data_IF_988229796151
#
_entry.id   IF_988229796151
#
_cell.length_a   1.000
_cell.length_b   1.000
_cell.length_c   1.000
_cell.angle_alpha   90.00
_cell.angle_beta   90.00
_cell.angle_gamma   90.00
#
_symmetry.space_group_name_H-M   'P 1'
#
loop_
_entity.id
_entity.type
_entity.pdbx_description
1 polymer ?
#
# COMPACT_ATOMS: atom_id res chain seq x y z
N UNK A 1 32.12 73.82 26.38
CA UNK A 1 32.83 73.49 24.95
C UNK A 1 31.68 72.87 23.88
N UNK A 2 31.95 73.29 22.82
CA UNK A 2 30.78 72.42 21.50
C UNK A 2 31.97 71.18 21.64
N UNK A 3 30.73 69.85 21.11
CA UNK A 3 31.12 69.16 19.64
C UNK A 3 30.21 68.40 19.57
N UNK A 4 29.79 69.00 18.22
CA UNK A 4 28.88 68.87 17.23
C UNK A 4 28.88 67.47 17.02
N UNK A 5 27.77 66.46 16.48
CA UNK A 5 27.87 65.22 15.94
C UNK A 5 26.73 65.38 14.70
N UNK A 6 26.97 65.56 13.25
CA UNK A 6 25.85 65.29 12.47
C UNK A 6 24.63 64.89 12.14
N UNK A 7 23.79 65.03 11.93
CA UNK A 7 22.38 64.42 11.03
C UNK A 7 22.98 64.19 9.68
N UNK A 8 22.78 62.81 9.62
CA UNK A 8 22.78 61.80 8.00
C UNK A 8 21.58 61.64 7.81
N UNK A 9 20.74 62.12 6.88
CA UNK A 9 19.59 61.78 6.44
C UNK A 9 19.33 60.25 5.97
N UNK A 10 18.37 59.41 6.17
CA UNK A 10 17.78 58.31 5.51
C UNK A 10 17.12 58.46 4.28
N UNK A 11 17.18 58.36 3.21
CA UNK A 11 16.70 58.75 1.68
C UNK A 11 16.01 56.72 1.91
N UNK A 12 14.94 57.06 2.31
CA UNK A 12 13.70 55.40 2.07
C UNK A 12 14.10 55.70 0.07
N UNK A 13 14.40 54.68 -0.73
CA UNK A 13 14.69 54.38 -1.62
C UNK A 13 13.28 53.14 -1.85
N UNK A 14 12.20 53.83 -2.65
CA UNK A 14 11.11 52.68 -2.91
C UNK A 14 11.43 52.30 -4.31
N UNK A 15 11.96 51.10 -4.10
CA UNK A 15 11.78 49.95 -5.38
C UNK A 15 10.72 48.96 -5.57
N UNK A 16 9.30 49.72 -6.56
CA UNK A 16 8.72 48.28 -6.73
C UNK A 16 9.29 47.50 -7.68
N UNK A 17 9.37 46.42 -7.19
CA UNK A 17 10.01 44.90 -8.42
C UNK A 17 8.94 44.10 -8.64
N UNK A 18 8.05 44.70 -10.06
CA UNK A 18 7.23 44.12 -10.59
C UNK A 18 6.90 42.41 -11.05
N UNK A 19 6.30 41.69 -10.01
CA UNK A 19 6.38 40.26 -10.19
C UNK A 19 5.44 40.20 -11.65
N UNK A 20 6.89 39.67 -12.52
CA UNK A 20 6.44 39.19 -14.12
C UNK A 20 5.91 37.12 -13.94
N UNK A 21 4.92 37.28 -14.23
CA UNK A 21 4.24 35.91 -14.09
C UNK A 21 4.89 35.39 -15.82
N UNK A 22 6.25 35.40 -15.16
CA UNK A 22 6.65 34.01 -16.66
C UNK A 22 6.50 32.46 -16.23
N UNK A 23 5.14 32.37 -16.90
CA UNK A 23 4.66 31.14 -17.41
C UNK A 23 5.98 30.06 -17.94
N UNK A 24 6.66 29.25 -16.77
CA UNK A 24 7.05 28.57 -17.58
C UNK A 24 6.18 27.53 -18.09
N UNK A 25 5.96 27.10 -19.06
CA UNK A 25 5.16 26.13 -20.23
C UNK A 25 6.41 25.35 -20.38
N UNK A 26 6.07 24.16 -19.06
CA UNK A 26 6.56 22.94 -18.97
C UNK A 26 6.72 22.30 -20.42
N UNK A 27 7.07 22.15 -21.03
CA UNK A 27 6.67 21.58 -22.21
C UNK A 27 6.74 19.94 -22.47
N UNK A 28 5.21 20.02 -22.30
CA UNK A 28 4.51 18.55 -22.13
C UNK A 28 4.90 18.13 -23.37
N UNK A 29 5.92 16.75 -23.46
CA UNK A 29 6.91 15.81 -24.21
C UNK A 29 5.38 14.88 -24.36
N UNK A 30 5.01 15.10 -25.81
CA UNK A 30 3.71 14.27 -26.02
C UNK A 30 3.59 13.03 -26.74
N UNK A 31 4.99 11.85 -26.35
CA UNK A 31 5.07 10.85 -26.02
C UNK A 31 4.52 9.88 -24.96
N UNK A 32 4.19 9.93 -24.12
CA UNK A 32 3.90 9.35 -23.25
C UNK A 32 2.01 8.84 -23.73
N UNK A 33 2.33 7.66 -24.34
CA UNK A 33 1.69 7.53 -24.45
C UNK A 33 0.31 7.09 -23.46
N UNK A 34 -0.89 8.06 -23.54
CA UNK A 34 -1.54 7.54 -22.83
C UNK A 34 -2.42 5.95 -22.29
N UNK A 35 -1.72 5.30 -22.10
CA UNK A 35 -1.97 4.46 -21.17
C UNK A 35 -3.69 4.45 -20.45
N UNK A 36 -4.57 4.82 -20.89
CA UNK A 36 -5.77 4.29 -20.40
C UNK A 36 -5.60 3.25 -20.21
N UNK A 37 -6.58 2.68 -19.31
CA UNK A 37 -6.38 1.02 -18.72
C UNK A 37 -6.28 0.44 -19.25
N UNK A 38 -5.49 -0.44 -20.13
CA UNK A 38 -5.34 -1.40 -21.29
C UNK A 38 -6.05 -1.99 -20.13
N UNK A 39 -7.47 -2.43 -21.36
CA UNK A 39 -8.01 -3.82 -20.63
C UNK A 39 -7.37 -4.94 -20.91
N UNK A 40 -6.54 -5.86 -19.85
CA UNK A 40 -6.15 -6.47 -19.77
C UNK A 40 -7.23 -7.97 -20.79
N UNK A 41 -7.04 -7.72 -22.38
CA UNK A 41 -8.08 -8.54 -23.24
C UNK A 41 -7.17 -9.99 -22.93
N UNK A 42 -7.47 -11.08 -21.83
CA UNK A 42 -6.95 -12.36 -21.41
C UNK A 42 -7.55 -12.25 -19.96
N UNK A 43 -8.89 -12.67 -19.77
CA UNK A 43 -9.58 -12.77 -18.40
C UNK A 43 -10.84 -12.20 -18.32
N UNK A 44 -12.17 -13.15 -19.01
CA UNK A 44 -13.09 -12.79 -17.97
C UNK A 44 -13.08 -13.49 -16.81
N UNK A 45 -12.29 -12.91 -15.92
CA UNK A 45 -12.24 -12.93 -14.33
C UNK A 45 -14.02 -13.25 -14.10
N UNK A 46 -14.30 -14.42 -14.17
CA UNK A 46 -16.26 -14.83 -13.80
C UNK A 46 -16.40 -13.16 -12.58
N UNK A 47 -17.55 -13.03 -12.86
CA UNK A 47 -18.10 -11.78 -11.88
C UNK A 47 -18.76 -13.13 -10.84
N UNK A 48 -17.72 -13.36 -9.87
CA UNK A 48 -17.93 -14.19 -8.91
C UNK A 48 -18.90 -13.39 -7.62
N UNK A 49 -20.31 -13.83 -7.91
CA UNK A 49 -21.04 -13.17 -6.71
C UNK A 49 -20.37 -13.28 -5.40
N UNK A 50 -20.30 -12.28 -4.91
CA UNK A 50 -20.28 -12.27 -3.29
C UNK A 50 -21.27 -13.49 -2.51
N UNK A 51 -20.52 -14.42 -1.92
CA UNK A 51 -21.38 -15.21 -1.26
C UNK A 51 -21.41 -14.84 0.16
N UNK A 52 -21.01 -13.92 0.52
CA UNK A 52 -20.87 -13.77 2.14
C UNK A 52 -21.62 -11.92 2.48
N UNK A 53 -22.50 -11.70 2.90
CA UNK A 53 -22.94 -10.64 3.71
C UNK A 53 -22.06 -9.32 3.54
N UNK A 54 -22.64 -8.33 3.22
CA UNK A 54 -21.82 -6.91 3.35
C UNK A 54 -21.98 -6.40 4.80
N UNK A 55 -21.01 -7.04 5.76
CA UNK A 55 -21.13 -6.24 7.27
C UNK A 55 -20.20 -5.63 7.95
N UNK A 56 -19.78 -4.98 8.68
CA UNK A 56 -18.53 -4.38 9.53
C UNK A 56 -18.36 -5.53 10.32
N UNK A 57 -17.23 -6.68 10.18
CA UNK A 57 -17.42 -7.81 11.24
C UNK A 57 -15.85 -7.25 11.27
N UNK A 58 -15.73 -7.76 12.37
CA UNK A 58 -14.03 -7.36 13.29
C UNK A 58 -13.33 -8.02 11.87
N UNK A 59 -11.96 -7.33 12.39
CA UNK A 59 -10.76 -8.05 11.65
C UNK A 59 -9.78 -8.33 12.17
N UNK A 60 -8.83 -9.60 11.53
CA UNK A 60 -7.97 -9.61 11.92
C UNK A 60 -7.08 -9.16 10.76
N UNK A 61 -6.01 -8.41 10.77
CA UNK A 61 -5.25 -7.91 9.64
C UNK A 61 -3.39 -8.21 9.81
N UNK A 62 -3.55 -9.48 8.90
CA UNK A 62 -1.99 -8.86 9.00
C UNK A 62 -0.95 -8.11 8.28
N UNK A 63 -0.12 -7.66 8.73
CA UNK A 63 0.69 -6.75 7.54
C UNK A 63 1.92 -7.59 7.54
N UNK A 64 1.69 -7.62 6.18
CA UNK A 64 3.61 -8.06 5.83
C UNK A 64 3.70 -7.28 5.09
N UNK A 65 5.29 -6.63 5.69
CA UNK A 65 6.23 -6.04 5.09
C UNK A 65 7.78 -6.16 5.04
N UNK A 66 7.57 -6.11 3.43
CA UNK A 66 9.34 -6.33 2.53
C UNK A 66 10.35 -5.43 3.74
N UNK A 67 10.98 -5.76 3.81
CA UNK A 67 12.61 -4.91 4.32
C UNK A 67 13.68 -4.49 3.62
N UNK A 68 13.56 -5.89 2.37
CA UNK A 68 14.90 -5.69 1.38
C UNK A 68 15.27 -4.35 0.73
N UNK A 69 16.27 -3.85 1.25
CA UNK A 69 16.70 -3.11 0.27
C UNK A 69 17.79 -3.19 -0.88
N UNK A 70 17.09 -3.25 -2.45
CA UNK A 70 18.07 -3.83 -3.13
C UNK A 70 18.80 -2.71 -3.89
N UNK A 71 20.23 -3.34 -4.51
CA UNK A 71 21.06 -2.20 -4.90
C UNK A 71 20.73 -0.72 -4.97
N UNK A 72 19.72 -0.71 -5.84
CA UNK A 72 19.41 0.31 -6.81
C UNK A 72 18.12 1.20 -6.14
N UNK A 73 17.98 0.88 -5.06
CA UNK A 73 16.97 1.41 -4.13
C UNK A 73 17.08 2.92 -4.21
N UNK A 74 15.68 3.88 -4.72
CA UNK A 74 15.81 5.08 -4.92
C UNK A 74 15.03 5.38 -3.77
N UNK A 75 14.78 7.07 -3.31
CA UNK A 75 14.32 7.69 -2.64
C UNK A 75 13.15 7.95 -2.56
N UNK A 76 12.43 7.96 -1.94
CA UNK A 76 10.85 9.19 -1.94
C UNK A 76 11.29 10.39 -1.80
N UNK A 77 11.13 11.36 -3.15
CA UNK A 77 11.21 12.89 -2.59
C UNK A 77 10.02 13.39 -2.58
N UNK A 78 10.25 14.67 -1.56
CA UNK A 78 8.81 15.44 -1.21
C UNK A 78 9.11 16.64 -2.00
N UNK A 79 8.00 17.58 -2.27
CA UNK A 79 7.79 18.91 -2.48
C UNK A 79 8.65 19.37 -1.38
N UNK A 80 8.51 19.49 -0.46
CA UNK A 80 9.37 20.24 0.31
C UNK A 80 11.07 20.02 0.25
N UNK A 81 11.50 19.14 -0.58
CA UNK A 81 12.93 19.04 -0.94
C UNK A 81 13.65 17.52 -0.10
N UNK A 82 12.88 17.24 0.87
CA UNK A 82 13.22 16.40 2.15
C UNK A 82 13.19 14.87 1.22
N UNK A 83 13.92 14.16 1.83
CA UNK A 83 14.22 12.69 0.81
C UNK A 83 13.85 11.88 2.21
N UNK A 84 13.25 10.29 1.42
CA UNK A 84 13.08 9.01 2.73
C UNK A 84 13.44 7.60 2.21
N UNK A 85 13.61 7.03 2.83
CA UNK A 85 13.73 5.50 2.20
C UNK A 85 12.10 5.16 2.23
N UNK A 86 12.15 3.81 1.49
CA UNK A 86 11.20 3.11 1.40
C UNK A 86 10.04 2.48 2.53
N UNK A 87 11.12 2.38 3.64
CA UNK A 87 10.71 2.22 4.59
C UNK A 87 9.94 2.95 5.47
N UNK A 88 10.76 3.98 5.66
CA UNK A 88 10.43 5.48 6.30
C UNK A 88 8.75 5.61 5.94
N UNK A 89 8.70 5.33 4.82
CA UNK A 89 7.20 6.50 4.32
C UNK A 89 6.19 5.16 4.48
N UNK A 90 6.34 3.74 4.07
CA UNK A 90 5.76 2.85 4.92
C UNK A 90 5.24 2.55 6.14
N UNK A 91 5.88 3.08 7.18
CA UNK A 91 5.94 2.97 8.18
C UNK A 91 4.48 4.19 8.49
N UNK A 92 4.94 5.36 8.16
CA UNK A 92 3.91 6.39 8.16
C UNK A 92 2.38 6.13 7.80
N UNK A 93 2.53 5.43 6.68
CA UNK A 93 1.42 4.74 5.76
C UNK A 93 0.81 3.94 6.79
N UNK A 94 1.23 2.79 7.46
CA UNK A 94 0.95 2.03 8.53
C UNK A 94 0.14 2.55 9.43
N UNK A 95 1.26 3.68 9.94
CA UNK A 95 0.52 4.58 11.18
C UNK A 95 -0.47 4.81 10.75
N UNK A 96 -0.87 5.73 10.11
CA UNK A 96 -2.30 6.01 9.54
C UNK A 96 -3.25 5.21 9.66
N UNK A 97 -2.92 4.30 8.27
CA UNK A 97 -4.29 2.86 8.64
C UNK A 97 -4.53 2.73 10.06
N UNK A 98 -3.64 2.12 10.78
CA UNK A 98 -3.62 1.85 12.16
C UNK A 98 -4.72 2.19 12.56
N UNK A 99 -4.41 3.63 13.28
CA UNK A 99 -4.87 4.48 13.89
C UNK A 99 -6.31 4.77 13.16
N UNK A 100 -6.69 5.10 12.25
CA UNK A 100 -7.96 5.40 11.16
C UNK A 100 -8.99 4.03 11.07
N UNK A 101 -8.14 2.59 11.62
CA UNK A 101 -8.85 1.52 11.06
C UNK A 101 -9.14 0.87 12.31
N UNK A 102 -8.35 0.71 13.36
CA UNK A 102 -9.10 0.93 15.09
C UNK A 102 -10.24 1.82 15.40
N UNK A 103 -10.07 3.21 14.65
CA UNK A 103 -11.57 4.24 14.77
C UNK A 103 -12.34 3.54 14.31
N UNK A 104 -12.58 2.98 13.24
CA UNK A 104 -13.64 2.58 12.42
C UNK A 104 -14.48 1.40 13.19
N UNK A 105 -13.50 0.16 13.75
CA UNK A 105 -13.94 -0.32 14.46
C UNK A 105 -13.13 -0.95 15.73
N UNK A 106 -13.15 -0.47 16.97
CA UNK A 106 -12.16 -1.15 18.00
C UNK A 106 -12.09 -2.88 17.76
N UNK A 107 -12.94 -3.51 17.40
CA UNK A 107 -12.63 -4.71 17.42
C UNK A 107 -11.50 -5.78 16.66
N UNK A 108 -11.42 -4.62 15.38
CA UNK A 108 -10.12 -5.04 15.09
C UNK A 108 -8.71 -5.31 15.63
N UNK A 109 -7.93 -6.02 15.13
CA UNK A 109 -6.77 -6.76 15.70
C UNK A 109 -6.04 -6.88 14.59
N UNK A 110 -4.49 -6.80 14.75
CA UNK A 110 -2.97 -6.22 13.86
C UNK A 110 -2.21 -7.28 14.00
N UNK A 111 -1.49 -7.94 13.34
CA UNK A 111 -0.11 -8.58 13.56
C UNK A 111 0.72 -8.17 12.15
N UNK A 112 1.70 -8.80 12.44
CA UNK A 112 3.03 -7.93 11.65
C UNK A 112 3.91 -9.55 11.32
N UNK A 113 4.04 -9.13 9.93
CA UNK A 113 5.29 -10.54 9.24
C UNK A 113 6.14 -9.77 8.41
N UNK A 114 7.09 -9.84 8.43
CA UNK A 114 8.68 -9.29 7.81
C UNK A 114 9.00 -9.74 6.63
N UNK A 115 9.20 -9.62 5.63
CA UNK A 115 9.93 -10.66 4.98
C UNK A 115 11.50 -9.82 4.54
N UNK A 116 12.32 -10.84 4.65
CA UNK A 116 13.80 -10.70 4.60
C UNK A 116 14.21 -11.94 3.46
N UNK A 117 15.18 -12.37 3.20
CA UNK A 117 15.35 -13.37 2.57
C UNK A 117 14.36 -14.38 2.92
N UNK A 118 13.83 -15.02 4.22
CA UNK A 118 12.82 -16.05 4.57
C UNK A 118 11.91 -14.57 5.90
N UNK A 119 10.26 -15.31 5.36
CA UNK A 119 9.15 -14.45 5.63
C UNK A 119 9.40 -14.96 7.40
N UNK A 120 9.53 -14.02 8.51
CA UNK A 120 9.55 -13.78 10.15
C UNK A 120 7.87 -13.62 10.52
N UNK A 121 7.05 -13.84 11.08
CA UNK A 121 6.47 -13.61 12.25
C UNK A 121 6.44 -12.93 13.63
N UNK A 122 6.52 -11.82 13.55
CA UNK A 122 6.83 -10.69 15.10
C UNK A 122 5.56 -11.53 16.12
N UNK A 123 6.92 -12.47 17.00
CA UNK A 123 5.78 -13.23 17.85
C UNK A 123 5.11 -12.46 19.20
N UNK A 124 5.75 -11.50 19.33
CA UNK A 124 5.44 -10.27 20.26
C UNK A 124 4.12 -9.33 19.64
N UNK A 125 3.85 -9.72 18.58
CA UNK A 125 2.60 -8.89 18.50
C UNK A 125 1.63 -9.69 17.55
N UNK A 126 1.06 -10.70 17.81
CA UNK A 126 0.41 -11.33 17.80
C UNK A 126 -1.27 -10.79 17.65
N UNK A 127 -2.13 -10.23 16.80
CA UNK A 127 -3.36 -10.66 16.59
C UNK A 127 -3.68 -9.46 18.14
N UNK A 128 -2.21 -8.03 18.67
CA UNK A 128 -2.98 -7.15 19.16
C UNK A 128 -4.35 -6.42 18.75
N UNK A 129 -4.78 -6.02 20.12
CA UNK A 129 -6.19 -5.34 19.68
C UNK A 129 -5.09 -3.49 19.94
N UNK A 130 -4.16 -3.50 20.38
CA UNK A 130 -3.35 -2.08 20.39
C UNK A 130 -2.55 -1.60 19.26
N UNK A 131 -2.80 -0.67 18.44
CA UNK A 131 -1.92 -0.19 17.41
C UNK A 131 -0.19 -0.01 17.95
N UNK A 132 -0.52 0.81 19.06
CA UNK A 132 1.13 0.90 19.61
C UNK A 132 1.80 -0.12 19.71
N UNK A 133 1.23 -1.34 19.83
CA UNK A 133 2.10 -2.66 19.71
C UNK A 133 3.15 -2.83 18.58
N UNK A 134 2.23 -2.58 17.08
CA UNK A 134 2.17 -2.69 16.09
C UNK A 134 3.35 -1.52 15.75
N UNK A 135 3.20 -0.69 16.00
CA UNK A 135 3.80 0.96 16.03
C UNK A 135 5.50 0.92 16.37
N UNK A 136 5.58 0.61 17.38
CA UNK A 136 6.79 0.20 18.29
C UNK A 136 7.84 -0.53 18.20
N UNK A 137 6.84 -1.54 17.18
CA UNK A 137 7.88 -2.66 16.30
C UNK A 137 8.50 -2.01 15.19
N UNK A 138 7.77 -1.50 14.71
CA UNK A 138 7.58 -0.85 12.81
C UNK A 138 8.56 0.37 13.28
N UNK A 139 8.72 1.01 14.24
CA UNK A 139 9.84 1.50 14.28
C UNK A 139 11.01 1.45 14.78
N UNK A 140 11.88 0.18 15.20
CA UNK A 140 12.16 -0.75 15.97
C UNK A 140 13.18 -1.13 14.57
N UNK A 141 12.53 -1.21 13.13
CA UNK A 141 12.52 -2.07 11.71
C UNK A 141 13.74 -1.12 10.71
N UNK A 142 14.70 -1.92 10.31
CA UNK A 142 15.61 -1.12 9.45
C UNK A 142 15.34 -2.03 8.06
N UNK A 143 15.76 -1.11 7.38
CA UNK A 143 15.54 -2.35 5.60
C UNK A 143 17.13 -2.70 5.44
N UNK A 144 17.16 -3.98 5.48
CA UNK A 144 17.85 -4.59 4.95
C UNK A 144 18.87 -5.32 3.56
N UNK A 145 20.44 -5.29 3.48
CA UNK A 145 20.38 -5.68 2.18
C UNK A 145 20.33 -7.00 1.94
N UNK A 146 19.85 -7.69 0.85
CA UNK A 146 19.59 -8.68 0.17
C UNK A 146 20.29 -9.02 -0.97
N UNK A 147 21.25 -10.20 -0.82
CA UNK A 147 21.75 -11.06 -2.16
C UNK A 147 20.63 -11.87 -2.44
N UNK A 148 19.96 -12.03 -2.00
CA UNK A 148 19.21 -13.10 -3.08
C UNK A 148 18.68 -12.47 -3.98
N UNK A 149 18.15 -13.38 -4.57
CA UNK A 149 17.37 -13.21 -6.32
C UNK A 149 16.41 -13.55 -6.84
N UNK A 150 15.29 -14.21 -5.17
CA UNK A 150 14.61 -14.39 -5.20
C UNK A 150 13.89 -14.60 -3.79
N UNK A 151 12.17 -14.74 -3.87
CA UNK A 151 11.92 -14.93 -2.59
C UNK A 151 10.69 -15.75 -2.48
N UNK A 152 10.71 -17.30 -2.04
CA UNK A 152 9.28 -18.00 -1.64
C UNK A 152 8.78 -17.56 -1.22
N UNK A 153 7.26 -17.36 -2.06
CA UNK A 153 5.43 -17.28 -1.82
C UNK A 153 4.94 -18.57 -0.76
N UNK A 154 5.99 -19.76 -0.99
CA UNK A 154 5.24 -21.16 -0.18
C UNK A 154 5.49 -20.77 1.08
N UNK A 155 6.61 -20.34 1.38
CA UNK A 155 7.25 -20.31 3.02
C UNK A 155 6.50 -19.13 3.73
N UNK A 156 5.70 -17.61 2.80
CA UNK A 156 5.39 -17.16 3.36
C UNK A 156 3.62 -17.28 3.72
N UNK A 157 2.71 -17.71 2.69
CA UNK A 157 1.95 -18.14 2.83
C UNK A 157 1.73 -20.03 4.26
N UNK A 158 2.85 -20.58 3.67
CA UNK A 158 2.94 -21.74 4.75
C UNK A 158 2.91 -21.24 6.20
N UNK A 159 3.74 -20.20 6.42
CA UNK A 159 3.92 -19.65 8.02
C UNK A 159 2.41 -18.78 8.10
N UNK A 160 1.58 -17.94 7.40
CA UNK A 160 0.45 -17.53 7.57
C UNK A 160 -0.39 -18.59 8.07
N UNK A 161 -0.60 -19.79 6.79
CA UNK A 161 -1.17 -20.35 6.88
C UNK A 161 -1.13 -21.29 8.58
N UNK A 162 0.32 -21.06 9.18
CA UNK A 162 0.20 -21.83 10.01
C UNK A 162 -0.23 -21.48 11.92
N UNK A 163 -0.49 -19.52 11.34
CA UNK A 163 -0.62 -18.77 12.33
C UNK A 163 -1.48 -18.38 13.00
N UNK A 164 -2.70 -18.72 11.59
CA UNK A 164 -3.90 -18.24 11.59
C UNK A 164 -5.11 -19.12 11.96
N UNK A 165 -5.87 -18.74 12.10
CA UNK A 165 -7.57 -19.94 12.15
C UNK A 165 -8.69 -19.27 11.31
N UNK A 166 -9.19 -19.78 10.44
CA UNK A 166 -9.98 -19.05 9.52
C UNK A 166 -10.94 -19.92 10.41
N UNK A 167 -12.47 -18.89 10.10
CA UNK A 167 -13.34 -19.05 10.70
C UNK A 167 -14.22 -20.22 10.20
N UNK A 168 -15.21 -21.43 10.55
CA UNK A 168 -15.82 -22.38 10.04
C UNK A 168 -16.79 -21.35 9.03
N UNK A 169 -17.08 -22.42 8.13
CA UNK A 169 -18.47 -21.81 7.29
C UNK A 169 -19.54 -21.86 7.60
N UNK A 170 -20.76 -20.73 7.99
CA UNK A 170 -21.72 -21.12 7.93
C UNK A 170 -22.96 -22.48 7.21
N UNK A 171 -23.62 -22.62 7.70
CA UNK A 171 -24.52 -23.32 6.48
C UNK A 171 -25.46 -22.71 5.92
N UNK A 172 -25.55 -21.14 5.57
CA UNK A 172 -25.83 -20.07 5.02
C UNK A 172 -24.88 -19.20 4.97
N UNK A 173 -23.93 -18.89 3.89
CA UNK A 173 -23.04 -17.81 4.25
C UNK A 173 -23.19 -16.38 3.42
N UNK A 174 -24.77 -16.26 2.78
CA UNK A 174 -25.29 -14.99 2.49
C UNK A 174 -26.45 -14.60 3.48
N UNK A 175 -26.61 -15.15 4.96
CA UNK A 175 -27.31 -14.39 5.56
C UNK A 175 -26.37 -14.56 6.89
N UNK A 176 -25.26 -15.16 7.23
CA UNK A 176 -25.04 -15.48 8.59
C UNK A 176 -23.65 -14.44 8.21
N UNK A 177 -23.57 -13.32 9.10
CA UNK A 177 -22.05 -12.90 9.28
C UNK A 177 -20.91 -13.17 9.62
N UNK A 178 -19.78 -13.45 9.41
CA UNK A 178 -18.75 -14.03 10.15
C UNK A 178 -18.41 -13.91 11.33
N UNK A 179 -17.92 -14.46 12.08
CA UNK A 179 -17.46 -13.96 13.15
C UNK A 179 -16.03 -12.47 13.50
N UNK A 180 -15.37 -13.14 12.47
CA UNK A 180 -14.67 -12.15 11.96
C UNK A 180 -14.02 -12.55 10.23
N UNK A 181 -13.02 -11.75 9.83
CA UNK A 181 -11.97 -12.61 9.31
C UNK A 181 -11.13 -12.07 9.07
N UNK A 182 -10.32 -12.80 8.48
CA UNK A 182 -8.44 -12.62 8.43
C UNK A 182 -8.30 -12.27 6.99
N UNK A 183 -7.53 -10.56 6.77
CA UNK A 183 -6.89 -10.15 5.54
C UNK A 183 -5.75 -9.96 5.60
N UNK A 184 -4.55 -10.21 5.31
CA UNK A 184 -3.29 -10.00 4.84
C UNK A 184 -3.14 -8.94 4.00
N UNK A 185 -2.29 -7.79 4.46
CA UNK A 185 -2.28 -6.80 3.45
C UNK A 185 -0.69 -7.16 3.10
N UNK A 186 -0.18 -7.29 1.98
CA UNK A 186 1.07 -7.98 1.40
C UNK A 186 1.99 -6.28 0.67
N UNK A 187 2.37 -5.70 1.07
CA UNK A 187 3.76 -4.84 0.92
C UNK A 187 4.63 -5.24 0.32
N UNK A 188 4.90 -5.09 -0.99
CA UNK A 188 5.70 -5.75 -1.33
C UNK A 188 6.96 -4.24 -2.46
N UNK A 189 7.98 -4.44 -2.08
CA UNK A 189 9.07 -3.09 -2.42
C UNK A 189 9.81 -3.55 -3.29
N UNK A 190 10.42 -4.41 -3.55
CA UNK A 190 11.27 -5.53 -4.12
C UNK A 190 11.19 -5.01 -5.80
N UNK A 191 11.98 -5.09 -6.90
CA UNK A 191 11.68 -4.61 -8.21
C UNK A 191 12.62 -5.23 -9.38
N UNK A 192 13.86 -6.12 -8.60
CA UNK A 192 14.32 -7.19 -9.37
C UNK A 192 14.01 -8.73 -8.80
N UNK A 193 13.53 -8.37 -7.86
CA UNK A 193 13.42 -10.21 -7.70
C UNK A 193 12.34 -10.50 -7.76
N UNK A 194 11.77 -11.04 -8.62
CA UNK A 194 9.93 -11.90 -8.68
C UNK A 194 9.65 -12.76 -7.70
N UNK A 195 8.80 -12.85 -6.92
CA UNK A 195 8.53 -14.05 -6.20
C UNK A 195 8.22 -14.91 -6.98
N UNK A 196 8.19 -16.72 -5.99
CA UNK A 196 8.25 -17.38 -6.51
C UNK A 196 7.42 -18.46 -5.99
N UNK A 197 6.80 -19.46 -5.81
CA UNK A 197 6.36 -20.87 -5.25
C UNK A 197 6.96 -21.72 -5.59
N UNK A 198 7.77 -21.92 -4.63
CA UNK A 198 9.44 -22.61 -4.82
C UNK A 198 8.95 -24.09 -4.08
N UNK A 199 7.98 -24.21 -3.03
CA UNK A 199 7.83 -25.04 -2.17
C UNK A 199 5.65 -26.06 -2.66
N UNK A 200 5.40 -25.65 -3.86
CA UNK A 200 4.02 -25.69 -3.90
C UNK A 200 3.23 -24.42 -3.52
N UNK A 201 1.73 -24.62 -3.64
CA UNK A 201 0.91 -23.38 -4.00
C UNK A 201 -0.43 -24.31 -2.69
N UNK A 202 -0.11 -25.20 -2.00
CA UNK A 202 -1.32 -25.87 -1.16
C UNK A 202 -1.36 -24.47 0.01
N UNK A 203 -0.89 -24.07 0.83
CA UNK A 203 -1.17 -23.16 1.82
C UNK A 203 -1.81 -22.12 1.16
N UNK A 204 -1.38 -21.34 0.32
CA UNK A 204 -1.97 -20.60 -0.24
C UNK A 204 -3.63 -20.94 -1.24
N UNK A 205 -3.87 -21.37 -1.41
CA UNK A 205 -4.70 -21.88 -2.30
C UNK A 205 -5.81 -22.24 -1.40
N UNK A 206 -5.62 -23.53 -0.13
CA UNK A 206 -6.48 -23.29 0.87
C UNK A 206 -7.19 -22.25 1.48
N UNK A 207 -5.82 -21.26 1.82
CA UNK A 207 -6.24 -19.98 2.02
C UNK A 207 -7.62 -19.29 1.28
N UNK A 208 -6.87 -19.10 0.42
CA UNK A 208 -7.84 -17.98 -0.76
C UNK A 208 -9.35 -18.91 -1.26
N UNK A 209 -9.16 -20.36 -0.66
CA UNK A 209 -10.48 -20.69 -0.99
C UNK A 209 -11.17 -20.22 -0.10
N UNK A 210 -11.04 -20.05 1.43
CA UNK A 210 -11.85 -19.47 2.29
C UNK A 210 -12.78 -18.31 1.73
N UNK A 211 -13.98 -18.21 2.03
CA UNK A 211 -14.81 -16.73 1.97
C UNK A 211 -14.21 -15.59 2.68
N UNK A 212 -13.41 -16.19 3.46
CA UNK A 212 -13.19 -14.91 4.56
C UNK A 212 -11.91 -14.81 4.64
N UNK A 213 -11.22 -15.04 3.63
CA UNK A 213 -9.48 -14.38 3.66
C UNK A 213 -9.24 -13.66 3.03
N UNK A 214 -9.27 -12.39 2.78
CA UNK A 214 -8.99 -11.84 1.60
C UNK A 214 -6.96 -11.21 1.71
N UNK A 215 -6.97 -11.09 0.48
CA UNK A 215 -5.00 -10.91 0.07
C UNK A 215 -4.89 -9.52 -0.81
N UNK A 216 -4.96 -8.39 0.21
CA UNK A 216 -5.03 -7.30 -0.36
C UNK A 216 -3.05 -7.22 -0.78
N UNK A 217 -2.94 -6.16 -1.73
CA UNK A 217 -1.63 -6.36 -2.43
C UNK A 217 -1.30 -4.82 -2.61
N UNK A 218 -0.24 -4.31 -2.14
CA UNK A 218 0.38 -3.22 -2.49
C UNK A 218 1.93 -3.02 -3.29
N UNK A 219 1.71 -3.02 -4.46
CA UNK A 219 3.47 -3.13 -5.22
C UNK A 219 3.94 -1.35 -4.91
N UNK A 220 4.92 -1.61 -4.00
CA UNK A 220 6.25 0.05 -4.25
C UNK A 220 7.11 -0.70 -4.90
N UNK A 221 7.20 -0.07 -6.23
CA UNK A 221 8.24 -0.54 -7.42
C UNK A 221 9.03 0.80 -7.63
N UNK A 222 10.25 0.18 -8.05
CA UNK A 222 11.64 1.16 -8.44
C UNK A 222 10.74 1.64 -9.99
N UNK A 223 11.52 3.23 -10.52
CA UNK A 223 11.18 3.61 -12.04
C UNK A 223 11.31 2.33 -12.99
N UNK A 224 10.57 1.92 -13.87
CA UNK A 224 10.68 0.43 -14.66
C UNK A 224 11.75 1.33 -14.94
N UNK A 225 12.83 0.19 -15.05
CA UNK A 225 14.38 0.33 -16.21
C UNK A 225 14.55 -1.20 -17.22
N UNK A 226 15.13 -1.30 -17.86
CA UNK A 226 15.75 -2.34 -18.51
C UNK A 226 16.24 -3.67 -17.26
N UNK A 227 16.40 -2.87 -16.26
CA UNK A 227 17.16 -4.02 -15.14
C UNK A 227 16.26 -4.55 -14.52
N UNK A 228 15.16 -3.28 -13.78
CA UNK A 228 13.79 -4.02 -13.03
C UNK A 228 13.23 -4.96 -13.87
N UNK A 229 12.32 -6.02 -12.88
CA UNK A 229 11.67 -6.83 -13.08
C UNK A 229 10.27 -6.34 -12.95
N UNK A 230 9.44 -4.95 -12.95
CA UNK A 230 8.02 -4.42 -12.75
C UNK A 230 7.24 -4.92 -13.34
N UNK A 231 6.81 -5.29 -14.48
CA UNK A 231 6.43 -6.10 -15.31
C UNK A 231 6.21 -7.11 -14.83
N UNK A 232 7.13 -7.99 -14.51
CA UNK A 232 6.79 -9.49 -14.60
C UNK A 232 6.28 -9.73 -13.05
N UNK A 233 7.00 -9.08 -12.02
CA UNK A 233 6.48 -8.82 -10.49
C UNK A 233 4.98 -8.39 -10.69
N UNK A 234 4.38 -7.28 -11.56
CA UNK A 234 2.82 -6.91 -10.98
C UNK A 234 2.26 -8.01 -11.73
N UNK A 235 2.83 -8.48 -12.60
CA UNK A 235 1.56 -9.58 -13.20
C UNK A 235 1.09 -10.91 -12.65
N UNK A 236 2.57 -11.22 -11.87
CA UNK A 236 2.52 -12.37 -10.97
C UNK A 236 1.98 -11.78 -9.47
N UNK A 237 1.54 -10.41 -9.42
CA UNK A 237 1.29 -9.91 -8.13
C UNK A 237 -0.71 -10.24 -8.53
N UNK A 238 -0.93 -10.15 -9.55
CA UNK A 238 -2.15 -10.23 -10.24
C UNK A 238 -3.07 -11.64 -10.40
N UNK A 239 -2.03 -12.18 -10.59
CA UNK A 239 -2.16 -13.73 -10.50
C UNK A 239 -2.43 -14.41 -9.40
N UNK A 240 -2.14 -13.34 -7.93
CA UNK A 240 -2.41 -13.80 -7.09
C UNK A 240 -3.80 -13.59 -6.25
N UNK A 241 -4.33 -12.47 -7.39
CA UNK A 241 -6.08 -12.32 -7.22
C UNK A 241 -6.96 -13.39 -8.17
N UNK A 242 -7.43 -14.66 -7.84
CA UNK A 242 -8.40 -15.68 -8.26
C UNK A 242 -9.55 -15.21 -8.15
N UNK A 243 -9.97 -14.18 -7.13
CA UNK A 243 -11.30 -14.06 -6.78
C UNK A 243 -11.90 -12.69 -7.44
N UNK A 244 -11.28 -11.87 -7.68
CA UNK A 244 -12.00 -10.61 -8.10
C UNK A 244 -11.88 -9.62 -7.32
N UNK A 245 -12.19 -9.85 -5.50
CA UNK A 245 -12.18 -9.64 -4.70
C UNK A 245 -11.20 -8.62 -4.13
N UNK A 246 -9.85 -8.84 -3.86
CA UNK A 246 -8.67 -8.12 -3.86
C UNK A 246 -8.19 -7.17 -4.05
N UNK A 247 -7.87 -6.84 -3.89
CA UNK A 247 -7.26 -4.82 -3.80
C UNK A 247 -5.70 -5.04 -4.30
N UNK A 248 -5.15 -5.47 -5.95
CA UNK A 248 -4.13 -5.15 -6.09
C UNK A 248 -3.86 -3.93 -6.66
N UNK A 249 -3.11 -3.03 -5.83
CA UNK A 249 -2.61 -1.53 -6.12
C UNK A 249 -1.08 -1.53 -6.22
N UNK A 250 -0.78 -0.75 -7.16
CA UNK A 250 0.80 -0.28 -7.26
C UNK A 250 1.20 0.99 -7.27
N UNK A 251 1.99 1.51 -7.17
CA UNK A 251 2.86 3.23 -7.05
C UNK A 251 4.42 2.78 -7.48
N UNK A 252 5.16 3.43 -8.02
CA UNK A 252 6.50 4.14 -7.86
C UNK A 252 6.71 4.94 -7.08
N UNK A 253 7.54 5.49 -7.13
CA UNK A 253 8.89 6.55 -5.84
C UNK A 253 7.53 7.76 -5.66
N UNK A 254 6.60 7.76 -5.39
CA UNK A 254 5.22 8.84 -4.71
C UNK A 254 4.27 8.70 -3.22
N UNK A 255 4.87 9.77 -2.91
CA UNK A 255 4.30 9.52 -2.03
C UNK A 255 2.92 9.64 -1.23
N UNK A 256 2.58 10.97 -2.15
CA UNK A 256 1.14 11.14 -1.95
C UNK A 256 -0.21 10.40 -2.37
N UNK A 257 0.68 9.49 -3.81
CA UNK A 257 0.00 8.68 -4.20
C UNK A 257 -0.09 7.46 -3.56
N UNK A 258 1.26 6.84 -2.67
CA UNK A 258 1.47 5.59 -2.17
C UNK A 258 0.00 6.01 -0.32
N UNK A 259 0.47 7.16 0.06
CA UNK A 259 -1.04 7.34 0.97
C UNK A 259 -2.50 7.27 0.74
N UNK A 260 -2.51 8.02 -0.55
CA UNK A 260 -3.82 7.50 -1.06
C UNK A 260 -4.51 6.35 -0.86
N UNK A 261 -3.17 5.72 -1.31
CA UNK A 261 -3.63 4.04 -1.65
C UNK A 261 -3.78 3.49 -0.45
N UNK A 262 -3.09 3.79 0.65
CA UNK A 262 -3.07 3.62 1.90
C UNK A 262 -4.55 3.82 2.19
N UNK A 263 -5.12 4.92 1.98
CA UNK A 263 -6.29 5.27 2.00
C UNK A 263 -7.53 4.54 1.57
N UNK A 264 -7.22 4.23 0.65
CA UNK A 264 -8.51 2.94 -0.05
C UNK A 264 -8.41 1.79 0.17
N UNK A 265 -6.83 1.18 0.88
CA UNK A 265 -6.93 -0.19 1.75
C UNK A 265 -7.96 0.36 3.35
N UNK A 266 -8.25 1.02 3.75
CA UNK A 266 -8.96 1.77 4.72
C UNK A 266 -10.71 0.42 4.70
N UNK A 267 -11.41 0.35 3.97
CA UNK A 267 -12.56 -0.21 3.68
C UNK A 267 -12.29 -1.71 3.82
N UNK A 268 -13.30 -1.86 4.44
CA UNK A 268 -13.72 -3.20 4.82
C UNK A 268 -14.02 -4.08 3.71
N UNK A 269 -13.13 -5.27 3.95
CA UNK A 269 -13.18 -6.78 2.48
C UNK A 269 -14.66 -6.74 2.25
N UNK A 270 -15.45 -6.93 2.92
CA UNK A 270 -16.52 -7.26 2.82
C UNK A 270 -17.82 -6.13 2.46
N UNK A 271 -17.55 -4.67 2.52
CA UNK A 271 -18.05 -3.74 2.02
C UNK A 271 -18.10 -3.00 1.38
N UNK A 272 -16.50 -3.29 0.78
CA UNK A 272 -16.11 -2.05 -0.65
C UNK A 272 -16.19 -3.50 -1.83
N UNK A 273 -16.43 -2.56 -2.88
CA UNK A 273 -16.97 -2.63 -3.80
C UNK A 273 -15.43 -3.53 -4.46
N UNK A 274 -16.03 -4.09 -5.89
CA UNK A 274 -14.54 -4.64 -6.46
C UNK A 274 -13.85 -3.29 -7.22
N UNK A 275 -12.08 -3.47 -6.97
CA UNK A 275 -11.64 -2.49 -7.02
C UNK A 275 -11.81 -1.16 -9.09
N UNK A 276 -12.28 -2.39 -9.70
CA UNK A 276 -12.87 -1.73 -10.88
C UNK A 276 -13.83 -0.50 -10.78
N UNK A 277 -15.00 -1.03 -9.89
CA UNK A 277 -16.35 -0.34 -9.03
C UNK A 277 -15.14 0.90 -8.63
N UNK A 278 -14.72 0.70 -7.90
CA UNK A 278 -14.23 1.66 -6.74
C UNK A 278 -13.62 3.31 -7.50
N UNK A 279 -14.49 4.18 -7.00
CA UNK A 279 -14.32 5.47 -7.34
C UNK A 279 -14.49 6.39 -6.14
N UNK A 280 -12.96 7.18 -5.59
CA UNK A 280 -13.07 8.07 -4.70
C UNK A 280 -13.23 9.66 -4.96
N UNK A 281 -13.38 9.71 -6.42
CA UNK A 281 -13.74 11.53 -6.71
C UNK A 281 -15.23 11.21 -7.04
N UNK A 282 -15.72 11.78 -6.43
CA UNK A 282 -17.24 12.54 -6.41
C UNK A 282 -17.04 13.16 -7.60
N UNK A 283 -17.79 12.77 -8.70
CA UNK A 283 -18.17 14.26 -9.46
C UNK A 283 -19.42 14.76 -9.27
N UNK A 284 -18.91 16.36 -8.40
CA UNK A 284 -19.88 17.29 -9.05
C UNK A 284 -20.89 17.22 -9.92
N UNK A 285 -22.15 16.82 -10.28
CA UNK A 285 -22.84 17.27 -11.46
C UNK A 285 -22.99 18.78 -11.76
N UNK A 286 -21.92 19.44 -12.35
CA UNK A 286 -22.38 20.65 -12.97
C UNK A 286 -23.61 21.11 -13.39
N UNK A 287 -24.33 21.81 -13.15
CA UNK A 287 -25.38 21.38 -13.76
C UNK A 287 -25.50 21.48 -15.42
N UNK A 288 -26.10 20.17 -15.81
CA UNK A 288 -26.64 20.63 -17.49
C UNK A 288 -27.57 21.66 -17.72
N UNK A 289 -27.31 23.38 -17.74
CA UNK A 289 -27.94 23.98 -18.40
C UNK A 289 -28.13 24.12 -19.65
#
# INVERSE_FOLDING_TARGET
MASTVDKKEIKEDSHKSEISDKKETCVYNKNEKKTSPKAVNGLEKANLERRVPRVNCKERIVFIVDLCKEENSTLFHLSEGSSYTYLYIIKRVLALFLFNKKAINPLHTFSLVILQETPVWVRYVDFTSNPKDILNKLESLEEMSSSSSSFDLSELFGLIKSRITLPSESSDLTVTPPPYIIRAIFIYGRSLCVPQFLNGKESYSELMTSPYFFLDILYVHEPPDDSTKCEGIFDLLCDLDSTGWNYILEVGRNATKLHNLGSILLAHPLQRPSQKDAHHTLATKEAAS
#
